data_IF_588741571040
#
_entry.id   IF_588741571040
#
_cell.length_a   1.000
_cell.length_b   1.000
_cell.length_c   1.000
_cell.angle_alpha   90.00
_cell.angle_beta   90.00
_cell.angle_gamma   90.00
#
_symmetry.space_group_name_H-M   'P 1'
#
loop_
_entity.id
_entity.type
_entity.pdbx_description
1 polymer ?
#
# COMPACT_ATOMS: atom_id res chain seq x y z
N UNK A 1 3.21 13.56 -1.61
CA UNK A 1 2.70 12.33 -2.73
C UNK A 1 4.59 12.50 -3.39
N UNK A 2 5.23 11.74 -3.07
CA UNK A 2 6.45 11.33 -3.73
C UNK A 2 6.17 11.18 -5.03
N UNK A 3 7.62 11.54 -5.79
CA UNK A 3 7.88 11.62 -7.26
C UNK A 3 9.26 11.10 -7.13
N UNK A 4 9.13 10.01 -8.58
CA UNK A 4 10.69 9.59 -8.64
C UNK A 4 10.56 9.25 -10.28
N UNK A 5 10.93 9.96 -11.62
CA UNK A 5 10.86 9.58 -12.94
C UNK A 5 9.22 9.47 -13.52
N UNK A 6 8.48 9.97 -12.88
CA UNK A 6 6.88 10.03 -13.20
C UNK A 6 6.50 10.81 -14.53
N UNK A 7 7.24 11.62 -15.20
CA UNK A 7 6.82 12.63 -16.03
C UNK A 7 5.77 11.84 -17.15
N UNK A 8 5.27 10.66 -17.12
CA UNK A 8 4.11 9.94 -18.46
C UNK A 8 2.79 10.46 -16.94
N UNK A 9 2.51 10.59 -15.73
CA UNK A 9 2.02 10.10 -14.67
C UNK A 9 1.38 11.36 -13.66
N UNK A 10 2.79 12.26 -13.91
CA UNK A 10 2.65 13.27 -12.75
C UNK A 10 1.64 14.44 -12.33
N UNK A 11 1.50 14.65 -14.14
CA UNK A 11 0.15 15.76 -14.13
C UNK A 11 -0.61 15.61 -13.73
N UNK A 12 -1.67 14.10 -14.15
CA UNK A 12 -3.19 13.75 -14.02
C UNK A 12 -3.20 13.54 -12.66
N UNK A 13 -1.83 12.82 -11.91
CA UNK A 13 -1.58 12.57 -10.27
C UNK A 13 -2.37 13.71 -9.67
N UNK A 14 -1.67 14.84 -10.11
CA UNK A 14 -1.62 16.28 -9.29
C UNK A 14 -3.21 16.59 -9.70
N UNK A 15 -3.38 16.71 -10.10
CA UNK A 15 -5.00 17.24 -11.26
C UNK A 15 -5.77 16.60 -10.24
N UNK A 16 -5.82 15.20 -10.51
CA UNK A 16 -6.67 14.47 -9.42
C UNK A 16 -6.46 14.60 -8.08
N UNK A 17 -6.11 15.37 -7.49
CA UNK A 17 -5.46 15.74 -6.17
C UNK A 17 -6.37 17.11 -5.96
N UNK A 18 -5.98 18.02 -6.65
CA UNK A 18 -6.12 19.41 -6.95
C UNK A 18 -8.01 19.42 -7.42
N UNK A 19 -8.30 18.28 -8.10
CA UNK A 19 -9.75 18.33 -8.57
C UNK A 19 -10.94 17.60 -7.40
N UNK A 20 -10.00 17.44 -6.27
CA UNK A 20 -10.89 17.00 -5.06
C UNK A 20 -11.68 17.39 -4.70
N UNK A 21 -13.48 17.44 -4.03
CA UNK A 21 -14.46 17.88 -3.57
C UNK A 21 -13.97 18.57 -2.05
N UNK A 22 -13.29 17.60 -1.58
CA UNK A 22 -12.90 18.74 -0.51
C UNK A 22 -11.45 19.22 -0.92
N UNK A 23 -12.27 20.91 -0.72
CA UNK A 23 -11.09 22.02 -0.92
C UNK A 23 -9.97 22.62 -0.23
N UNK A 24 -10.24 22.14 0.97
CA UNK A 24 -9.43 22.53 2.30
C UNK A 24 -8.11 21.46 2.29
N UNK A 25 -7.16 21.77 1.27
CA UNK A 25 -5.97 21.08 1.15
C UNK A 25 -4.78 21.63 0.90
N UNK A 26 -3.57 21.03 1.03
CA UNK A 26 -2.34 21.49 0.54
C UNK A 26 -2.31 20.34 -0.40
N UNK A 27 -0.82 20.53 -1.51
CA UNK A 27 -0.33 19.09 -2.03
C UNK A 27 1.01 19.48 -1.87
N UNK A 28 1.68 18.44 -1.06
CA UNK A 28 3.08 18.74 -1.02
C UNK A 28 3.72 17.36 -1.50
N UNK A 29 4.31 17.84 -2.73
CA UNK A 29 5.07 16.85 -3.15
C UNK A 29 6.89 16.86 -3.57
N UNK A 30 6.95 15.77 -3.33
CA UNK A 30 8.78 16.02 -3.34
C UNK A 30 9.14 14.93 -4.44
N UNK A 31 10.29 15.68 -5.47
CA UNK A 31 10.90 15.16 -6.43
C UNK A 31 12.19 14.47 -5.64
N UNK A 32 12.46 12.66 -5.55
CA UNK A 32 13.60 12.52 -5.58
C UNK A 32 14.76 12.15 -6.39
N UNK A 33 14.79 13.64 -6.58
CA UNK A 33 16.11 13.73 -7.75
C UNK A 33 15.82 12.87 -9.29
N UNK A 34 14.29 13.25 -9.72
CA UNK A 34 14.32 12.60 -11.27
C UNK A 34 14.80 13.10 -12.03
N UNK A 35 15.73 11.85 -12.92
CA UNK A 35 16.39 12.53 -14.22
C UNK A 35 15.52 13.11 -15.54
N UNK A 36 13.94 12.83 -16.24
CA UNK A 36 13.37 12.95 -16.61
C UNK A 36 12.41 14.69 -16.50
N UNK A 37 11.71 14.71 -17.00
CA UNK A 37 10.66 16.03 -16.92
C UNK A 37 9.65 16.31 -15.81
N UNK A 38 9.87 15.18 -14.85
CA UNK A 38 8.81 15.10 -13.82
C UNK A 38 9.06 16.23 -13.05
N UNK A 39 10.43 17.33 -12.60
CA UNK A 39 10.43 18.23 -11.94
C UNK A 39 9.62 19.36 -12.72
N UNK A 40 9.92 20.08 -13.44
CA UNK A 40 9.62 20.75 -14.62
C UNK A 40 7.92 20.73 -14.90
N UNK A 41 7.32 19.62 -14.79
CA UNK A 41 5.81 19.48 -14.75
C UNK A 41 5.62 19.85 -13.39
N UNK A 42 5.66 19.53 -12.11
CA UNK A 42 5.92 19.86 -10.49
C UNK A 42 6.12 21.54 -10.85
N UNK A 43 7.08 21.92 -11.27
CA UNK A 43 7.11 23.38 -10.92
C UNK A 43 6.16 24.14 -11.51
N UNK A 44 5.54 23.65 -12.86
CA UNK A 44 4.69 24.60 -13.59
C UNK A 44 3.72 24.72 -12.90
N UNK A 45 2.81 23.25 -12.74
CA UNK A 45 1.88 23.08 -11.69
C UNK A 45 1.78 24.14 -10.21
N UNK A 46 3.17 24.20 -9.75
CA UNK A 46 3.31 25.08 -8.32
C UNK A 46 3.25 26.69 -9.07
N UNK A 47 3.32 26.59 -9.62
CA UNK A 47 3.39 28.01 -10.69
C UNK A 47 1.78 28.74 -10.62
N UNK A 48 0.74 27.56 -10.69
CA UNK A 48 -0.47 27.81 -11.22
C UNK A 48 -1.08 27.88 -10.24
N UNK A 49 -1.01 26.81 -9.23
CA UNK A 49 -1.58 26.87 -8.11
C UNK A 49 -1.12 26.76 -6.76
N UNK A 50 -1.47 28.02 -6.12
CA UNK A 50 -0.50 28.34 -4.58
C UNK A 50 -0.90 27.24 -3.62
N UNK A 51 -2.02 26.47 -3.74
CA UNK A 51 -1.80 25.05 -3.12
C UNK A 51 -1.23 23.85 -2.97
N UNK A 52 -0.22 24.21 -3.66
CA UNK A 52 1.03 23.09 -4.12
C UNK A 52 2.27 23.74 -3.58
N UNK A 53 3.20 22.89 -2.76
CA UNK A 53 4.65 22.84 -2.17
C UNK A 53 5.41 21.91 -2.66
N UNK A 54 6.47 22.71 -3.68
CA UNK A 54 7.05 21.31 -4.17
C UNK A 54 8.83 21.41 -3.27
N UNK A 55 9.14 20.25 -3.11
CA UNK A 55 10.55 20.33 -2.71
C UNK A 55 11.61 19.10 -3.51
N UNK A 56 12.35 19.39 -3.76
CA UNK A 56 13.54 18.10 -4.53
C UNK A 56 14.93 17.85 -3.83
N UNK A 57 14.98 16.86 -3.73
CA UNK A 57 15.96 16.31 -3.31
C UNK A 57 17.35 15.92 -3.77
N UNK A 58 18.51 16.73 -3.37
CA UNK A 58 19.66 16.68 -4.22
C UNK A 58 19.95 15.31 -4.85
N UNK A 59 19.44 13.95 -4.06
CA UNK A 59 20.40 12.75 -4.86
C UNK A 59 18.64 11.87 -4.20
N UNK A 60 18.43 10.97 -5.15
CA UNK A 60 17.49 9.58 -5.08
C UNK A 60 17.96 9.09 -3.55
N UNK A 61 16.91 9.42 -3.04
CA UNK A 61 16.82 8.54 -1.30
C UNK A 61 15.76 7.47 -0.92
N UNK A 62 15.26 7.58 -2.32
CA UNK A 62 13.87 6.46 -1.85
C UNK A 62 12.57 6.83 -1.28
N UNK A 63 11.21 6.27 -1.78
CA UNK A 63 10.45 6.65 -1.14
C UNK A 63 9.91 6.88 0.28
N UNK A 64 9.79 6.15 1.06
CA UNK A 64 10.15 5.90 2.28
C UNK A 64 10.85 7.56 2.81
N UNK A 65 11.97 7.72 2.66
CA UNK A 65 12.70 9.01 2.93
C UNK A 65 12.28 10.35 2.43
N UNK A 66 11.68 10.45 1.18
CA UNK A 66 10.63 11.24 0.70
C UNK A 66 9.23 12.07 1.43
N UNK A 67 8.70 10.61 1.39
CA UNK A 67 7.35 10.62 2.01
C UNK A 67 7.81 11.70 3.71
N UNK A 68 8.80 10.91 4.16
CA UNK A 68 9.20 11.54 5.44
C UNK A 68 9.38 13.01 5.68
N UNK A 69 10.01 13.73 4.21
CA UNK A 69 10.07 15.02 4.66
C UNK A 69 9.09 15.76 3.72
N UNK A 70 8.21 15.04 2.70
CA UNK A 70 6.92 15.43 2.61
C UNK A 70 5.85 15.93 3.69
N UNK A 71 5.53 14.99 4.80
CA UNK A 71 4.83 15.28 5.65
C UNK A 71 5.51 16.06 6.34
N UNK A 72 6.88 16.40 6.83
CA UNK A 72 7.39 17.31 7.54
C UNK A 72 7.58 18.88 7.06
N UNK A 73 7.06 18.85 5.89
CA UNK A 73 7.06 20.05 4.77
C UNK A 73 5.60 20.50 5.30
N UNK A 74 4.53 19.88 5.45
CA UNK A 74 3.53 19.59 5.74
C UNK A 74 2.71 20.62 6.73
N UNK A 75 1.95 21.01 6.58
CA UNK A 75 1.44 22.39 7.34
C UNK A 75 -0.08 21.75 8.37
N UNK A 76 -0.69 21.19 7.18
CA UNK A 76 -1.63 20.46 7.16
C UNK A 76 -1.57 19.61 9.16
N UNK A 77 -3.00 19.39 9.65
CA UNK A 77 -2.63 18.33 10.79
C UNK A 77 -3.60 16.90 9.79
N UNK A 78 -3.91 16.61 8.81
CA UNK A 78 -3.95 15.40 8.47
C UNK A 78 -3.48 15.28 7.18
N UNK A 79 -3.10 13.96 7.02
CA UNK A 79 -1.73 13.83 6.03
C UNK A 79 -2.91 12.13 5.42
N UNK A 80 -2.60 12.57 4.41
CA UNK A 80 -3.23 11.65 2.81
C UNK A 80 -2.01 11.42 1.78
N UNK A 81 -1.88 10.57 1.92
CA UNK A 81 -0.60 9.82 1.04
C UNK A 81 -1.59 9.62 -0.70
N UNK A 82 -0.83 9.57 -1.46
CA UNK A 82 -0.95 9.13 -3.22
C UNK A 82 0.29 9.12 -3.80
N UNK A 83 0.75 8.00 -4.40
CA UNK A 83 1.96 7.98 -5.27
C UNK A 83 1.93 8.96 -6.50
N UNK A 84 3.01 9.42 -7.24
CA UNK A 84 2.97 9.78 -8.22
C UNK A 84 2.33 9.32 -9.40
N UNK A 85 2.60 8.33 -9.77
CA UNK A 85 1.75 7.60 -11.00
C UNK A 85 0.39 6.77 -10.47
N UNK A 86 -0.40 7.52 -9.51
CA UNK A 86 -1.45 6.87 -9.33
C UNK A 86 -2.89 8.45 -9.12
N UNK A 87 -3.90 7.91 -9.22
CA UNK A 87 -4.82 9.02 -9.41
C UNK A 87 -5.84 8.68 -8.62
N UNK A 88 -6.79 9.77 -8.02
CA UNK A 88 -8.12 9.52 -6.74
C UNK A 88 -9.08 9.75 -7.09
N UNK A 89 -10.51 9.37 -7.10
CA UNK A 89 -11.73 9.66 -7.16
C UNK A 89 -12.32 11.14 -5.93
N UNK A 90 -12.89 12.12 -6.92
CA UNK A 90 -12.83 13.42 -6.24
C UNK A 90 -13.17 13.52 -5.03
N UNK A 91 -14.19 12.60 -4.48
CA UNK A 91 -14.94 12.23 -3.43
C UNK A 91 -13.77 11.62 -2.39
N UNK A 92 -12.73 11.15 -2.50
CA UNK A 92 -11.72 10.70 -1.64
C UNK A 92 -11.12 11.41 -0.22
N UNK A 93 -11.07 12.41 -0.18
CA UNK A 93 -10.52 12.67 0.92
C UNK A 93 -11.87 13.43 1.79
N UNK A 94 -12.87 13.94 0.98
CA UNK A 94 -14.22 13.87 1.61
C UNK A 94 -14.38 13.10 2.74
N UNK A 95 -14.86 11.69 2.21
CA UNK A 95 -15.39 10.75 2.74
C UNK A 95 -14.28 10.29 3.72
N UNK A 96 -12.96 10.46 3.38
CA UNK A 96 -11.83 10.02 4.83
C UNK A 96 -11.66 11.02 5.90
N UNK A 97 -12.08 11.99 5.42
CA UNK A 97 -11.98 13.34 6.85
C UNK A 97 -14.08 13.50 7.27
N UNK A 98 -14.39 12.89 6.89
CA UNK A 98 -15.44 12.30 7.27
C UNK A 98 -15.94 11.51 8.15
N UNK A 99 -15.36 10.56 7.65
CA UNK A 99 -15.19 8.96 8.38
C UNK A 99 -13.86 9.39 9.79
N UNK A 100 -13.20 10.17 9.51
CA UNK A 100 -12.11 10.08 10.64
C UNK A 100 -12.63 11.84 12.13
N UNK A 101 -13.76 12.59 11.42
CA UNK A 101 -14.60 13.38 12.20
C UNK A 101 -15.64 12.47 13.05
N UNK A 102 -15.77 11.93 12.31
CA UNK A 102 -17.03 10.89 13.42
C UNK A 102 -16.40 9.87 13.96
N UNK A 103 -14.73 9.12 14.00
CA UNK A 103 -13.94 8.49 14.57
C UNK A 103 -12.65 8.96 14.92
N UNK A 104 -12.74 10.11 15.56
CA UNK A 104 -11.30 10.86 16.21
C UNK A 104 -10.08 9.63 16.72
N UNK A 105 -10.19 8.65 17.23
CA UNK A 105 -9.61 7.43 18.23
C UNK A 105 -9.33 6.72 16.67
N UNK A 106 -9.77 6.89 15.22
CA UNK A 106 -8.61 5.84 14.33
C UNK A 106 -7.33 6.37 14.25
N UNK A 107 -6.99 5.11 14.25
CA UNK A 107 -4.94 5.36 13.91
C UNK A 107 -5.32 6.22 12.28
N UNK A 108 -5.66 5.04 11.88
CA UNK A 108 -5.54 5.31 9.82
C UNK A 108 -6.97 4.89 9.39
N UNK A 109 -7.64 6.10 8.13
CA UNK A 109 -8.41 5.84 7.82
C UNK A 109 -7.80 4.98 6.09
N UNK A 110 -8.08 4.28 5.09
CA UNK A 110 -7.83 3.65 3.78
C UNK A 110 -9.18 3.78 3.15
N UNK A 111 -8.87 3.35 2.08
CA UNK A 111 -9.79 3.43 0.89
C UNK A 111 -9.46 1.74 0.24
N UNK A 112 -10.73 1.11 -0.50
CA UNK A 112 -10.50 -0.10 -1.56
C UNK A 112 -9.19 0.89 -2.76
N UNK A 113 -9.11 0.13 -3.43
CA UNK A 113 -8.58 0.60 -4.77
C UNK A 113 -8.62 -0.83 -6.29
N UNK A 114 -9.18 0.93 -7.20
CA UNK A 114 -9.08 -0.39 -8.41
C UNK A 114 -7.57 -0.61 -8.75
N UNK A 115 -7.30 -1.29 -9.61
CA UNK A 115 -5.94 -1.42 -10.34
C UNK A 115 -6.14 -0.92 -11.56
N UNK A 116 -5.63 -0.11 -11.97
CA UNK A 116 -5.18 -0.04 -13.73
C UNK A 116 -4.38 0.02 -14.31
N UNK A 117 -4.72 -0.28 -15.89
CA UNK A 117 -3.23 0.10 -16.76
C UNK A 117 -3.36 1.09 -16.86
N UNK A 118 -1.34 1.50 -17.82
CA UNK A 118 -1.21 2.55 -18.26
C UNK A 118 -2.00 3.59 -18.89
N UNK A 119 -3.05 3.28 -19.43
CA UNK A 119 -4.03 4.29 -19.94
C UNK A 119 -5.28 4.26 -19.17
N UNK A 120 -5.59 3.91 -18.12
CA UNK A 120 -6.54 4.08 -16.82
C UNK A 120 -7.39 3.21 -17.14
N UNK A 121 -7.45 2.03 -17.92
CA UNK A 121 -8.56 1.14 -17.80
C UNK A 121 -8.22 0.59 -16.72
N UNK A 122 -9.66 -0.13 -16.29
CA UNK A 122 -9.52 -0.36 -14.77
C UNK A 122 -9.60 -1.57 -15.03
N UNK A 123 -8.51 -2.88 -14.57
CA UNK A 123 -8.36 -4.30 -14.73
C UNK A 123 -8.17 -5.19 -13.35
N UNK A 124 -8.43 -4.75 -12.46
CA UNK A 124 -8.71 -5.47 -11.09
C UNK A 124 -9.11 -4.29 -9.99
N UNK A 125 -9.13 -5.06 -8.73
CA UNK A 125 -9.86 -4.53 -7.51
C UNK A 125 -9.03 -5.11 -6.43
N UNK A 126 -8.59 -4.18 -5.40
CA UNK A 126 -8.12 -4.41 -4.02
C UNK A 126 -9.26 -4.17 -3.43
N UNK A 127 -10.27 -5.12 -2.78
CA UNK A 127 -10.62 -4.53 -1.12
C UNK A 127 -10.24 -5.58 -0.18
N UNK A 128 -8.97 -4.48 0.76
CA UNK A 128 -8.12 -4.90 1.53
C UNK A 128 -8.14 -4.25 2.61
N UNK A 129 -8.28 -4.90 3.67
CA UNK A 129 -8.00 -4.03 4.92
C UNK A 129 -9.49 -4.39 6.18
N UNK A 130 -9.47 -3.78 7.20
CA UNK A 130 -10.58 -4.11 7.95
C UNK A 130 -11.72 -3.12 7.79
N UNK A 131 -12.67 -3.43 7.42
CA UNK A 131 -14.04 -2.49 7.28
C UNK A 131 -14.54 -1.49 8.52
N UNK A 132 -14.28 -2.09 9.74
CA UNK A 132 -14.70 -1.60 11.03
C UNK A 132 -14.09 -2.12 12.27
N UNK A 133 -14.01 -1.60 13.09
CA UNK A 133 -13.43 -1.55 14.28
C UNK A 133 -13.45 -2.84 14.57
N UNK A 134 -14.58 -3.92 14.30
CA UNK A 134 -14.61 -5.50 14.85
C UNK A 134 -13.72 -6.19 13.74
N UNK A 135 -13.64 -5.58 12.92
CA UNK A 135 -12.76 -6.58 12.01
C UNK A 135 -11.22 -6.40 12.44
N UNK A 136 -11.16 -5.22 12.64
CA UNK A 136 -9.75 -4.81 12.85
C UNK A 136 -9.42 -5.45 14.48
N UNK A 137 -9.70 -5.64 15.09
CA UNK A 137 -10.39 -6.14 16.75
C UNK A 137 -9.82 -7.51 16.24
N UNK A 138 -10.69 -8.43 15.43
CA UNK A 138 -10.23 -9.57 15.10
C UNK A 138 -9.25 -10.10 14.13
N UNK A 139 -8.62 -9.14 13.51
CA UNK A 139 -7.39 -9.56 12.30
C UNK A 139 -6.34 -9.25 14.20
N UNK A 140 -6.15 -7.99 14.84
CA UNK A 140 -5.22 -8.01 15.73
C UNK A 140 -5.34 -9.07 16.70
N UNK A 141 -6.22 -9.86 17.42
CA UNK A 141 -6.41 -11.38 18.22
C UNK A 141 -6.57 -12.25 17.37
N UNK A 142 -6.10 -12.07 16.24
CA UNK A 142 -5.97 -13.60 15.79
C UNK A 142 -3.94 -13.41 14.94
N UNK A 143 -3.53 -12.15 15.84
CA UNK A 143 -2.33 -11.53 15.24
C UNK A 143 -2.07 -11.59 13.50
N UNK A 144 -3.05 -11.41 13.45
CA UNK A 144 -2.65 -10.86 11.47
C UNK A 144 -2.41 -9.59 11.12
N UNK A 145 -1.26 -9.52 10.56
CA UNK A 145 -0.87 -7.83 10.24
C UNK A 145 -2.29 -7.09 9.58
N UNK A 146 -2.51 -5.88 10.00
CA UNK A 146 -3.79 -4.94 9.44
C UNK A 146 -2.79 -4.63 7.72
N UNK A 147 -3.58 -4.86 7.09
CA UNK A 147 -3.71 -4.56 5.67
C UNK A 147 -4.35 -3.42 5.18
N UNK A 148 -3.48 -1.94 4.66
CA UNK A 148 -4.29 -1.09 3.89
C UNK A 148 -3.23 -0.61 2.61
N UNK A 149 -3.62 -0.31 1.68
CA UNK A 149 -3.37 0.31 0.72
C UNK A 149 -2.63 1.80 1.24
N UNK A 150 -1.13 1.74 1.20
CA UNK A 150 -0.59 2.40 1.71
C UNK A 150 -1.26 4.00 0.86
N UNK A 151 -1.08 4.03 -0.68
CA UNK A 151 -1.47 5.08 -1.30
C UNK A 151 -3.07 5.54 -0.65
N UNK A 152 -3.60 5.31 -0.45
CA UNK A 152 -5.26 5.39 -0.05
C UNK A 152 -5.02 5.85 1.62
N UNK A 153 -4.03 5.53 2.24
CA UNK A 153 -4.13 6.00 3.78
C UNK A 153 -4.25 7.52 4.35
N UNK A 154 -5.16 7.77 5.36
CA UNK A 154 -5.25 9.53 5.58
C UNK A 154 -4.83 8.72 7.45
N UNK A 155 -4.52 9.91 8.20
CA UNK A 155 -3.70 9.85 9.35
C UNK A 155 -3.69 11.47 10.42
N UNK A 156 -3.50 11.37 11.18
CA UNK A 156 -3.05 12.40 11.87
C UNK A 156 -1.51 12.64 11.55
N UNK A 157 -0.98 13.96 11.51
CA UNK A 157 0.59 14.06 11.76
C UNK A 157 1.02 14.17 13.03
N UNK A 158 0.35 14.46 14.12
CA UNK A 158 0.79 13.91 15.43
C UNK A 158 1.33 12.15 15.78
N UNK A 159 0.18 11.74 14.94
CA UNK A 159 0.30 10.45 15.11
C UNK A 159 1.73 9.59 14.26
N UNK A 160 1.85 10.27 13.47
CA UNK A 160 2.85 10.21 12.57
C UNK A 160 3.97 9.84 13.07
N UNK A 161 4.56 11.29 13.27
CA UNK A 161 5.64 11.88 14.39
C UNK A 161 6.12 10.96 15.93
N UNK A 162 4.84 10.76 16.10
CA UNK A 162 4.81 10.06 17.43
C UNK A 162 5.07 8.84 17.13
N UNK A 163 5.21 7.84 15.97
CA UNK A 163 5.29 6.82 15.95
C UNK A 163 6.79 6.92 15.76
N UNK A 164 7.28 7.98 14.74
CA UNK A 164 8.93 8.29 14.18
C UNK A 164 8.65 7.82 12.76
N UNK A 165 7.25 8.20 11.69
CA UNK A 165 7.77 8.05 10.40
C UNK A 165 7.95 7.00 9.85
N UNK A 166 8.57 6.59 8.15
CA UNK A 166 8.20 5.23 7.91
C UNK A 166 10.22 5.19 8.42
N UNK A 167 10.28 3.89 8.14
CA UNK A 167 11.52 3.72 8.43
C UNK A 167 12.29 3.85 6.76
N UNK A 168 13.37 4.99 6.65
CA UNK A 168 14.19 4.82 5.44
C UNK A 168 14.89 3.69 5.02
N UNK A 169 15.23 2.88 5.69
CA UNK A 169 16.20 0.99 6.05
C UNK A 169 15.44 0.42 4.83
N UNK A 170 13.80 0.79 4.84
CA UNK A 170 12.92 -0.86 4.12
C UNK A 170 13.25 0.23 2.79
N UNK A 171 13.38 -0.88 2.20
CA UNK A 171 12.88 -0.92 0.48
C UNK A 171 11.76 -0.66 0.15
N UNK A 172 10.57 -1.48 0.85
CA UNK A 172 9.46 -2.16 0.53
C UNK A 172 8.70 -2.56 1.79
N UNK A 173 7.35 -2.27 1.68
CA UNK A 173 6.18 -2.57 2.45
C UNK A 173 6.80 -1.81 3.85
N UNK A 174 7.05 -0.45 3.52
CA UNK A 174 7.51 0.16 5.05
C UNK A 174 6.09 0.83 5.38
N UNK A 175 5.24 0.80 4.45
CA UNK A 175 3.83 1.42 4.82
C UNK A 175 3.37 0.46 5.48
N UNK A 176 3.54 -1.13 5.51
CA UNK A 176 2.73 -2.22 6.19
C UNK A 176 3.09 -1.92 7.56
N UNK A 177 4.75 -1.90 7.49
CA UNK A 177 5.61 -1.65 8.86
C UNK A 177 5.04 -0.61 9.86
N UNK A 178 4.92 0.73 9.31
CA UNK A 178 4.30 2.05 10.02
C UNK A 178 3.10 1.75 10.28
N UNK A 179 2.46 1.27 9.41
CA UNK A 179 0.91 1.01 10.27
C UNK A 179 0.67 -0.26 11.13
N UNK A 180 1.69 -0.76 11.08
CA UNK A 180 1.52 -1.91 12.32
C UNK A 180 1.83 -1.27 13.85
N UNK A 181 2.65 -0.05 13.88
CA UNK A 181 3.01 0.67 14.91
C UNK A 181 2.07 1.69 15.20
N UNK A 182 1.20 2.16 14.15
CA UNK A 182 0.00 2.97 14.13
C UNK A 182 -1.24 2.37 14.69
N UNK A 183 -1.10 1.14 14.16
CA UNK A 183 -2.49 0.23 15.00
C UNK A 183 -2.08 0.20 16.46
N UNK A 184 -1.10 0.03 17.31
CA UNK A 184 -0.88 0.16 18.99
C UNK A 184 -0.93 1.54 19.12
N UNK A 185 -2.03 2.35 18.41
CA UNK A 185 -2.49 3.74 18.93
C UNK A 185 -3.57 3.69 18.52
N UNK A 186 -4.60 2.96 17.67
CA UNK A 186 -6.35 2.66 17.56
C UNK A 186 -6.34 2.19 15.75
N UNK A 187 -7.28 2.03 16.07
CA UNK A 187 -7.94 1.27 14.78
C UNK A 187 -7.68 1.46 13.60
N UNK A 188 -7.43 0.71 12.84
CA UNK A 188 -6.99 0.79 11.30
C UNK A 188 -8.70 0.25 10.41
N UNK A 189 -9.22 1.23 9.96
CA UNK A 189 -10.25 1.45 9.01
C UNK A 189 -9.85 1.32 7.73
N UNK A 190 -10.92 0.77 6.46
CA UNK A 190 -10.72 1.00 4.66
C UNK A 190 -12.24 1.32 4.50
N UNK A 191 -12.34 2.45 4.08
CA UNK A 191 -14.23 2.62 3.40
C UNK A 191 -13.76 1.63 1.91
N UNK A 192 -15.22 1.28 2.27
CA UNK A 192 -15.01 0.28 1.30
C UNK A 192 -15.70 0.30 -0.16
N UNK A 193 -14.64 1.57 -0.48
CA UNK A 193 -15.12 2.43 -1.73
C UNK A 193 -13.68 2.20 -2.72
N UNK A 194 -13.72 2.06 -3.76
CA UNK A 194 -12.24 2.20 -5.10
C UNK A 194 -12.28 3.68 -5.17
N UNK A 195 -11.90 4.06 -4.30
CA UNK A 195 -11.19 5.68 -4.52
C UNK A 195 -9.72 6.06 -4.82
N UNK A 196 -9.05 4.97 -4.73
CA UNK A 196 -7.84 5.51 -5.60
C UNK A 196 -7.54 4.17 -6.76
N UNK A 197 -6.95 5.12 -7.88
CA UNK A 197 -7.06 4.11 -9.06
C UNK A 197 -5.18 3.82 -9.35
N UNK A 198 -4.85 2.44 -8.92
CA UNK A 198 -3.31 1.86 -8.72
C UNK A 198 -2.97 1.66 -9.67
N UNK A 199 -1.97 2.08 -10.44
CA UNK A 199 -1.54 2.12 -12.18
C UNK A 199 -0.40 0.69 -11.67
N UNK A 200 -0.81 0.14 -12.48
CA UNK A 200 0.18 -1.01 -13.05
C UNK A 200 1.04 -0.65 -14.53
N UNK A 201 2.47 -0.86 -14.09
CA UNK A 201 3.15 -0.22 -15.34
C UNK A 201 4.60 -0.90 -14.96
N UNK A 202 5.31 -0.91 -16.47
CA UNK A 202 6.96 -1.49 -16.05
C UNK A 202 7.76 -1.03 -14.93
N UNK A 203 7.61 0.22 -14.89
CA UNK A 203 8.47 0.80 -13.86
C UNK A 203 8.36 0.62 -12.66
N UNK A 204 7.47 -0.04 -12.26
CA UNK A 204 6.87 -0.65 -10.66
C UNK A 204 7.17 -0.95 -9.80
N UNK A 205 7.66 -0.38 -8.47
CA UNK A 205 9.04 -1.73 -7.64
C UNK A 205 8.53 -2.87 -7.35
N UNK A 206 6.69 -2.82 -7.19
CA UNK A 206 6.34 -4.17 -6.31
C UNK A 206 6.94 -5.44 -6.58
N UNK A 207 7.29 -5.49 -8.03
CA UNK A 207 7.50 -7.20 -8.82
C UNK A 207 9.08 -7.11 -8.38
N UNK A 208 9.63 -6.56 -7.98
CA UNK A 208 11.41 -6.91 -7.85
C UNK A 208 11.58 -6.97 -6.79
N UNK A 209 11.03 -6.60 -5.56
CA UNK A 209 11.27 -6.83 -3.48
C UNK A 209 10.26 -7.25 -3.19
N UNK A 210 9.45 -8.25 -4.16
CA UNK A 210 8.20 -9.21 -3.61
C UNK A 210 8.41 -10.11 -2.47
N UNK A 211 10.08 -10.88 -2.52
CA UNK A 211 9.92 -11.68 -1.34
C UNK A 211 10.81 -10.60 -0.17
N UNK A 212 11.79 -9.88 -0.17
CA UNK A 212 12.16 -8.96 0.57
C UNK A 212 10.58 -8.38 1.43
N UNK A 213 9.28 -7.73 0.64
CA UNK A 213 8.11 -7.50 1.25
C UNK A 213 7.43 -8.57 1.92
N UNK A 214 7.60 -9.99 1.46
CA UNK A 214 7.10 -11.14 2.57
C UNK A 214 7.71 -11.40 4.10
N UNK A 215 8.89 -11.25 3.76
CA UNK A 215 9.59 -10.96 4.78
C UNK A 215 9.35 -9.92 5.44
N UNK A 216 9.28 -8.70 5.62
CA UNK A 216 8.35 -7.54 6.14
C UNK A 216 7.24 -7.88 7.13
N UNK A 217 6.30 -8.68 5.71
CA UNK A 217 4.81 -8.67 6.22
C UNK A 217 5.04 -9.93 7.74
N UNK A 218 6.08 -11.50 7.55
CA UNK A 218 6.26 -11.86 8.41
C UNK A 218 7.14 -11.27 9.87
N UNK A 219 7.69 -10.62 9.38
CA UNK A 219 8.12 -9.78 10.64
C UNK A 219 7.37 -8.89 11.55
N UNK A 220 6.22 -8.10 11.12
CA UNK A 220 5.52 -7.47 11.19
C UNK A 220 4.17 -8.42 12.26
N UNK A 221 4.23 -9.61 11.35
CA UNK A 221 3.20 -10.53 11.80
C UNK A 221 4.29 -10.96 13.54
N UNK A 222 5.55 -11.44 13.49
CA UNK A 222 6.26 -12.07 14.66
C UNK A 222 5.74 -10.98 15.64
N UNK A 223 5.89 -9.83 15.08
CA UNK A 223 6.21 -8.22 16.65
C UNK A 223 4.81 -8.69 16.94
N UNK A 224 3.44 -9.11 16.03
CA UNK A 224 2.37 -8.62 16.66
C UNK A 224 1.76 -9.75 17.76
N UNK A 225 1.97 -11.21 17.51
CA UNK A 225 2.42 -12.50 17.79
C UNK A 225 2.86 -12.15 19.22
N UNK A 226 4.36 -11.60 19.21
CA UNK A 226 4.93 -11.59 20.24
C UNK A 226 4.28 -10.61 21.81
N UNK A 227 4.24 -9.63 21.38
CA UNK A 227 3.48 -8.82 21.74
C UNK A 227 1.72 -9.50 22.75
N UNK A 228 0.99 -10.27 21.88
CA UNK A 228 -0.09 -11.15 22.69
C UNK A 228 0.57 -12.08 23.63
N UNK A 229 1.48 -12.29 23.41
CA UNK A 229 2.03 -13.38 24.48
C UNK A 229 3.13 -12.51 25.32
N UNK A 230 2.67 -11.05 25.31
CA UNK A 230 3.64 -10.51 26.36
C UNK A 230 4.93 -10.62 26.19
N UNK A 231 6.03 -10.71 25.28
CA UNK A 231 6.91 -10.78 25.20
C UNK A 231 7.64 -9.42 24.50
N UNK A 232 8.86 -9.43 24.42
CA UNK A 232 9.29 -8.11 24.00
C UNK A 232 9.25 -8.21 22.01
N UNK A 233 8.81 -6.85 21.56
CA UNK A 233 9.00 -6.43 20.10
C UNK A 233 10.50 -7.00 19.74
N UNK A 234 10.32 -7.78 18.70
CA UNK A 234 11.67 -8.59 17.83
C UNK A 234 11.86 -7.16 17.13
N UNK A 235 13.42 -6.75 16.67
CA UNK A 235 13.67 -5.96 15.83
C UNK A 235 14.11 -6.65 14.44
N UNK A 236 13.87 -5.47 13.54
CA UNK A 236 13.67 -6.90 11.88
C UNK A 236 15.45 -7.69 11.74
N UNK A 237 16.16 -7.09 12.43
CA UNK A 237 17.70 -7.98 11.97
C UNK A 237 17.32 -8.99 13.17
N UNK A 238 17.23 -8.88 14.35
CA UNK A 238 17.46 -10.32 15.39
C UNK A 238 16.11 -11.31 14.67
N UNK A 239 14.81 -10.75 13.86
CA UNK A 239 14.32 -11.55 13.63
C UNK A 239 14.52 -12.17 12.22
N UNK A 240 15.38 -11.13 11.31
CA UNK A 240 16.04 -12.29 10.42
C UNK A 240 16.94 -13.13 10.67
N UNK A 241 18.06 -13.36 11.80
CA UNK A 241 18.61 -13.67 12.64
C UNK A 241 17.81 -15.11 12.84
N UNK A 242 16.78 -15.04 13.25
CA UNK A 242 15.75 -15.85 14.12
C UNK A 242 15.26 -16.53 13.12
N UNK A 243 14.76 -16.06 11.82
CA UNK A 243 14.75 -16.59 10.55
C UNK A 243 15.58 -17.37 9.73
N UNK A 244 16.76 -16.94 9.50
CA UNK A 244 17.88 -17.92 9.31
C UNK A 244 18.48 -19.09 10.00
N UNK A 245 17.75 -18.96 11.16
CA UNK A 245 18.33 -19.69 12.29
C UNK A 245 16.85 -21.08 12.47
N UNK A 246 15.95 -21.29 11.74
CA UNK A 246 15.19 -22.22 12.04
C UNK A 246 15.41 -23.24 10.96
N UNK A 247 14.72 -24.72 10.90
CA UNK A 247 14.94 -25.74 10.41
C UNK A 247 14.43 -25.57 9.05
N UNK A 248 15.76 -26.19 8.40
CA UNK A 248 15.87 -26.50 6.74
C UNK A 248 14.23 -26.57 6.30
N UNK A 249 13.60 -27.22 6.47
CA UNK A 249 12.36 -27.62 6.67
C UNK A 249 10.94 -26.60 6.47
N UNK A 250 11.35 -26.16 7.69
CA UNK A 250 10.52 -24.75 7.63
C UNK A 250 11.15 -23.41 6.66
N UNK A 251 12.07 -23.29 6.23
CA UNK A 251 12.91 -22.29 5.52
C UNK A 251 12.48 -22.67 3.97
N UNK A 252 12.35 -24.26 3.46
CA UNK A 252 11.96 -24.58 2.31
C UNK A 252 10.54 -23.88 2.36
N UNK A 253 9.87 -24.84 3.15
CA UNK A 253 8.04 -24.30 3.21
C UNK A 253 7.82 -22.89 2.80
N UNK A 254 8.51 -22.07 3.69
CA UNK A 254 8.37 -20.46 3.50
C UNK A 254 8.76 -20.17 2.19
N UNK A 255 10.14 -20.32 1.84
CA UNK A 255 10.05 -20.27 0.22
C UNK A 255 9.37 -20.67 -0.62
N UNK A 256 8.57 -21.62 -0.88
CA UNK A 256 7.76 -22.53 -1.37
C UNK A 256 6.72 -22.11 -1.31
N UNK A 257 6.24 -21.71 -0.13
CA UNK A 257 4.83 -20.50 0.32
C UNK A 257 4.85 -19.19 -0.93
N UNK A 258 6.39 -18.48 -0.39
CA UNK A 258 6.32 -17.07 -0.99
C UNK A 258 6.75 -17.31 -3.02
N UNK A 259 7.14 -18.32 -3.34
CA UNK A 259 7.34 -18.77 -4.64
C UNK A 259 5.60 -18.68 -5.17
N UNK A 260 5.00 -19.80 -4.73
CA UNK A 260 3.35 -20.01 -5.11
C UNK A 260 2.56 -18.45 -5.18
N UNK A 261 3.11 -17.57 -4.10
CA UNK A 261 2.13 -16.51 -4.16
C UNK A 261 2.65 -15.59 -4.93
N UNK A 262 3.76 -15.37 -5.11
CA UNK A 262 4.40 -14.34 -6.19
C UNK A 262 4.16 -15.24 -7.89
N UNK A 263 4.08 -16.32 -8.19
CA UNK A 263 3.75 -17.07 -9.61
C UNK A 263 2.09 -16.87 -9.77
N UNK A 264 1.55 -17.02 -8.47
CA UNK A 264 0.17 -16.61 -8.76
C UNK A 264 -0.43 -15.35 -9.11
N UNK A 265 0.53 -14.17 -8.40
CA UNK A 265 0.21 -12.76 -8.70
C UNK A 265 0.70 -12.88 -10.50
N UNK A 266 1.55 -13.24 -10.54
CA UNK A 266 1.94 -13.26 -12.11
C UNK A 266 0.71 -13.56 -13.61
N UNK A 267 0.35 -15.00 -13.17
CA UNK A 267 -0.50 -15.27 -13.27
C UNK A 267 -2.07 -14.06 -13.57
N UNK A 268 -2.19 -13.60 -12.11
CA UNK A 268 -2.95 -12.41 -12.17
C UNK A 268 -2.80 -11.28 -13.54
N UNK A 269 -1.71 -11.15 -13.31
CA UNK A 269 -1.36 -10.01 -14.39
C UNK A 269 -1.04 -10.15 -16.00
N UNK A 270 -0.82 -11.72 -16.28
CA UNK A 270 -0.61 -12.13 -17.73
C UNK A 270 -1.94 -12.71 -18.01
N UNK A 271 -3.30 -12.32 -17.44
CA UNK A 271 -4.78 -13.09 -17.49
C UNK A 271 -5.24 -11.64 -18.01
N UNK A 272 -5.26 -10.73 -16.73
CA UNK A 272 -5.55 -9.18 -17.10
C UNK A 272 -4.99 -8.47 -18.21
N UNK A 273 -3.84 -9.06 -19.05
CA UNK A 273 -3.41 -8.05 -19.97
C UNK A 273 -3.81 -8.99 -21.61
N UNK A 274 -4.84 -10.49 -21.22
CA UNK A 274 -4.98 -11.24 -22.34
C UNK A 274 -3.78 -12.42 -22.73
N UNK A 275 -2.67 -12.48 -22.04
CA UNK A 275 -1.26 -13.39 -21.91
C UNK A 275 -1.77 -14.73 -21.54
N UNK A 276 -2.12 -15.15 -22.05
CA UNK A 276 -2.79 -16.60 -22.24
C UNK A 276 -1.66 -17.42 -21.76
N UNK A 277 -0.32 -17.44 -22.46
CA UNK A 277 0.36 -18.75 -22.06
C UNK A 277 1.31 -18.31 -20.95
N UNK A 278 1.61 -16.74 -20.77
CA UNK A 278 1.95 -16.10 -19.07
C UNK A 278 1.45 -16.81 -17.80
N UNK A 279 -0.20 -16.66 -18.29
CA UNK A 279 -1.25 -17.00 -17.12
C UNK A 279 -1.10 -18.45 -16.68
N UNK A 280 -1.32 -19.32 -17.56
CA UNK A 280 -1.22 -20.93 -17.62
C UNK A 280 0.32 -20.83 -16.96
N UNK A 281 1.44 -20.81 -18.01
CA UNK A 281 2.91 -20.93 -17.04
C UNK A 281 2.68 -20.96 -15.75
N UNK A 282 2.59 -19.62 -15.31
CA UNK A 282 2.42 -19.15 -13.94
C UNK A 282 1.71 -19.51 -13.09
N UNK A 283 0.47 -19.91 -13.74
CA UNK A 283 -0.51 -20.84 -12.51
C UNK A 283 0.07 -22.16 -12.10
N UNK A 284 0.74 -23.03 -13.37
CA UNK A 284 1.24 -23.96 -12.89
C UNK A 284 2.78 -24.05 -12.04
N UNK A 285 3.29 -23.24 -12.22
CA UNK A 285 4.42 -22.99 -11.20
C UNK A 285 3.74 -22.29 -9.90
N UNK A 286 3.02 -21.81 -9.91
CA UNK A 286 2.36 -21.50 -8.75
C UNK A 286 1.98 -23.01 -7.87
N UNK A 287 1.27 -23.61 -8.60
CA UNK A 287 0.62 -24.94 -7.72
C UNK A 287 1.67 -26.36 -7.67
N UNK A 288 2.72 -26.23 -8.52
CA UNK A 288 3.64 -26.97 -7.79
C UNK A 288 4.56 -26.56 -6.79
N UNK A 289 4.79 -25.34 -6.53
CA UNK A 289 5.08 -24.79 -5.10
C UNK A 289 3.93 -24.62 -4.22
N UNK A 290 2.85 -24.80 -4.47
CA UNK A 290 2.01 -24.95 -3.04
C UNK A 290 0.64 -25.09 -3.73
N UNK A 291 0.12 -26.53 -4.10
CA UNK A 291 -1.19 -26.99 -4.61
C UNK A 291 -2.06 -26.32 -3.62
N UNK A 292 -1.94 -26.80 -2.04
CA UNK A 292 -3.04 -26.60 -1.11
C UNK A 292 -3.48 -24.98 -1.21
N UNK A 293 -2.58 -24.22 -1.31
CA UNK A 293 -2.49 -22.90 -1.09
C UNK A 293 -3.78 -22.18 -2.39
N UNK A 294 -2.90 -22.98 -3.67
CA UNK A 294 -3.49 -22.01 -4.67
C UNK A 294 -4.89 -22.94 -5.02
N UNK A 295 -5.14 -24.10 -4.55
CA UNK A 295 -6.79 -24.04 -4.70
C UNK A 295 -7.73 -23.60 -3.65
N UNK A 296 -7.52 -23.16 -2.50
CA UNK A 296 -7.63 -22.30 -1.68
C UNK A 296 -8.27 -21.11 -2.30
N UNK A 297 -7.10 -20.77 -2.76
CA UNK A 297 -7.11 -19.09 -2.96
C UNK A 297 -8.25 -18.97 -4.67
N UNK A 298 -8.25 -19.68 -5.38
CA UNK A 298 -9.22 -20.04 -6.20
C UNK A 298 -10.32 -20.08 -6.03
N UNK A 299 -10.62 -21.49 -5.43
CA UNK A 299 -11.89 -21.43 -4.50
C UNK A 299 -12.59 -20.07 -3.49
N UNK A 300 -11.78 -19.12 -3.04
CA UNK A 300 -11.80 -18.08 -2.51
C UNK A 300 -12.43 -16.80 -3.47
N UNK A 301 -12.02 -16.79 -4.79
CA UNK A 301 -11.68 -16.27 -5.96
C UNK A 301 -13.50 -16.38 -6.62
N UNK A 302 -13.63 -17.73 -6.76
CA UNK A 302 -14.91 -17.98 -7.32
C UNK A 302 -15.79 -17.84 -6.10
N UNK A 303 -16.29 -17.86 -5.11
CA UNK A 303 -16.98 -17.46 -4.03
C UNK A 303 -17.16 -16.12 -4.17
N UNK A 304 -16.61 -15.25 -4.34
CA UNK A 304 -16.43 -13.58 -4.10
C UNK A 304 -16.97 -13.09 -5.96
N UNK A 305 -16.23 -13.95 -6.69
CA UNK A 305 -17.69 -13.66 -8.09
C UNK A 305 -18.68 -14.35 -8.00
N UNK A 306 -19.27 -15.16 -7.25
CA UNK A 306 -20.54 -15.38 -7.19
C UNK A 306 -21.37 -14.57 -6.34
N UNK A 307 -20.69 -14.19 -4.94
CA UNK A 307 -21.36 -13.12 -4.07
C UNK A 307 -21.72 -11.96 -4.67
N UNK A 308 -20.37 -11.25 -5.57
CA UNK A 308 -20.76 -9.61 -6.12
C UNK A 308 -21.44 -10.04 -7.17
N UNK A 309 -21.79 -11.22 -7.96
CA UNK A 309 -22.76 -11.32 -9.16
C UNK A 309 -24.23 -11.50 -8.52
N UNK A 310 -23.95 -11.91 -7.32
CA UNK A 310 -25.55 -11.95 -6.62
C UNK A 310 -25.70 -10.38 -5.95
N UNK A 311 -24.98 -9.56 -6.16
CA UNK A 311 -25.33 -8.39 -4.81
C UNK A 311 -25.17 -8.26 -3.62
N UNK A 312 -24.22 -9.27 -3.38
CA UNK A 312 -23.85 -9.64 -1.74
C UNK A 312 -23.07 -9.45 -1.19
N UNK A 313 -22.29 -8.60 -1.99
CA UNK A 313 -20.99 -7.86 -1.13
C UNK A 313 -20.70 -6.82 -2.14
N UNK A 314 -21.33 -5.64 -1.80
CA UNK A 314 -21.02 -3.99 -2.09
C UNK A 314 -19.91 -3.62 -1.91
#
# INVERSE_FOLDING_TARGET
MPAYNAEAFIDEAIESILGQTFTDLELVVVDDASTDRTWSIITKHAADDPRIRTFRNKTNLGAAASINQGVNLATAPLIGRMDADDFSEPTRFEKQVNELRANPHYAVVGTFASHTNEHGKIIGFSATGPRSEADFNALREAGKATLVFGGTALFTKELFERVGGFDPSLRTAEDLELFDRMADHGPIVTIAEPLLHYRLHPGSTVGKTFFEGRQIHRFVQARRQAQIKGKELTDLEEFKEWERGRPIWVRIGIRLGDSAQYHYRKAGMAYGQGDKAGFVWNLLRAFVANPVWVVRRLWHQRLSRTARSEGRIG
#
